data_IF_878682185565
#
_entry.id   IF_878682185565
#
_cell.length_a   1.000
_cell.length_b   1.000
_cell.length_c   1.000
_cell.angle_alpha   90.00
_cell.angle_beta   90.00
_cell.angle_gamma   90.00
#
_symmetry.space_group_name_H-M   'P 1'
#
loop_
_entity.id
_entity.type
_entity.pdbx_description
1 polymer ?
#
# COMPACT_ATOMS: atom_id res chain seq x y z
N UNK A 1 14.30 12.63 0.59
CA UNK A 1 14.33 13.52 0.49
C UNK A 1 12.60 13.79 1.22
N UNK A 2 12.45 14.47 2.48
CA UNK A 2 11.42 14.40 2.93
C UNK A 2 10.81 16.29 2.52
N UNK A 3 10.00 16.10 1.60
CA UNK A 3 9.05 17.17 1.22
C UNK A 3 8.11 17.27 2.80
N UNK A 4 8.12 18.41 3.06
CA UNK A 4 7.00 19.03 4.13
C UNK A 4 6.69 20.18 3.71
N UNK A 5 5.24 20.42 3.15
CA UNK A 5 5.36 22.07 2.82
C UNK A 5 5.31 22.72 4.32
N UNK A 6 6.19 24.20 5.08
CA UNK A 6 6.26 25.21 5.59
C UNK A 6 5.08 25.99 5.36
N UNK A 7 4.62 26.15 6.59
CA UNK A 7 3.81 27.28 7.18
C UNK A 7 4.33 28.28 6.63
N UNK A 8 4.26 29.26 6.36
CA UNK A 8 5.07 30.12 5.70
C UNK A 8 6.21 30.89 7.27
N UNK A 9 7.69 30.38 6.32
CA UNK A 9 8.83 31.33 7.43
C UNK A 9 8.86 32.52 7.82
N UNK A 10 8.00 33.04 9.26
CA UNK A 10 7.59 34.47 9.37
C UNK A 10 8.34 35.08 9.05
N UNK A 11 7.68 36.03 7.96
CA UNK A 11 8.60 37.57 7.42
C UNK A 11 9.07 37.56 6.23
N UNK A 12 8.25 35.94 5.28
CA UNK A 12 9.14 37.17 3.82
C UNK A 12 7.55 36.87 2.88
N UNK A 13 7.10 38.02 2.95
CA UNK A 13 6.49 39.07 2.82
C UNK A 13 6.34 38.70 0.98
N UNK A 14 6.18 38.15 0.60
CA UNK A 14 6.87 38.23 -1.04
C UNK A 14 5.76 39.20 -1.85
N UNK A 15 6.42 40.34 -2.29
CA UNK A 15 5.24 41.65 -2.82
C UNK A 15 5.54 41.04 -4.74
N UNK A 16 3.62 41.23 -4.91
CA UNK A 16 3.70 40.50 -6.73
C UNK A 16 4.77 41.54 -7.40
N UNK A 17 5.04 41.41 -8.37
CA UNK A 17 6.70 41.45 -9.27
C UNK A 17 5.80 42.70 -10.06
N UNK A 18 4.71 42.75 -10.28
CA UNK A 18 4.29 43.87 -11.43
C UNK A 18 2.97 45.40 -10.45
N UNK A 19 3.90 45.45 -8.62
CA UNK A 19 3.75 47.06 -8.39
C UNK A 19 2.60 46.80 -7.75
N UNK A 20 2.04 45.88 -7.02
CA UNK A 20 0.60 46.44 -6.39
C UNK A 20 1.01 45.84 -4.98
N UNK A 21 1.65 46.25 -3.98
CA UNK A 21 1.96 46.14 -2.67
C UNK A 21 0.93 46.06 -2.06
N UNK A 22 -0.53 45.56 -2.14
CA UNK A 22 -1.64 45.33 -1.69
C UNK A 22 -1.62 43.78 -1.29
N UNK A 23 -1.51 42.86 -2.83
CA UNK A 23 -1.13 41.83 -2.63
C UNK A 23 -0.16 41.40 -1.95
N UNK A 24 -0.36 40.49 -1.19
CA UNK A 24 0.39 39.26 -0.07
C UNK A 24 0.23 38.26 -0.58
N UNK A 25 1.50 37.14 -0.91
CA UNK A 25 0.94 35.91 -1.26
C UNK A 25 2.23 35.34 -0.06
N UNK A 26 1.20 34.31 0.39
CA UNK A 26 1.70 33.00 0.88
C UNK A 26 2.80 32.46 0.15
N UNK A 27 4.29 32.57 0.43
CA UNK A 27 4.76 31.14 0.11
C UNK A 27 4.61 30.12 0.59
N UNK A 28 4.63 29.17 -0.13
CA UNK A 28 4.52 27.82 0.26
C UNK A 28 5.86 27.00 -0.14
N UNK A 29 7.17 26.85 0.38
CA UNK A 29 8.18 26.55 -0.22
C UNK A 29 8.64 24.87 0.46
N UNK A 30 8.55 23.74 -0.81
CA UNK A 30 9.45 22.65 0.62
C UNK A 30 10.50 22.47 0.25
N UNK A 31 10.71 22.54 2.13
CA UNK A 31 12.24 22.14 2.92
C UNK A 31 12.33 20.97 3.25
N UNK A 32 13.79 20.61 3.60
CA UNK A 32 13.99 19.77 4.14
C UNK A 32 14.09 19.45 5.19
N UNK A 33 13.21 19.14 6.78
CA UNK A 33 12.98 19.62 7.74
C UNK A 33 13.96 18.59 8.52
N UNK A 34 13.64 17.46 8.48
CA UNK A 34 14.55 16.44 9.46
C UNK A 34 15.20 15.23 8.82
N UNK A 35 15.91 13.92 9.59
CA UNK A 35 16.11 12.84 9.16
C UNK A 35 15.18 12.02 9.84
N UNK A 36 14.88 11.08 9.31
CA UNK A 36 14.18 9.84 9.89
C UNK A 36 15.68 8.48 9.60
N UNK A 37 15.26 7.64 10.97
CA UNK A 37 16.32 6.32 10.21
C UNK A 37 15.34 5.81 10.31
N UNK A 38 15.37 4.56 9.11
CA UNK A 38 14.09 3.16 9.15
C UNK A 38 15.41 2.23 9.09
N UNK A 39 14.89 1.13 10.54
CA UNK A 39 15.67 -0.21 10.17
C UNK A 39 14.48 -1.04 9.74
N UNK A 40 14.92 -2.61 9.51
CA UNK A 40 14.18 -3.47 8.91
C UNK A 40 14.72 -4.61 8.80
N UNK A 41 13.83 -5.91 8.71
CA UNK A 41 14.26 -7.30 8.06
C UNK A 41 13.74 -7.45 7.14
N UNK A 42 14.15 -8.52 5.91
CA UNK A 42 13.27 -8.84 5.06
C UNK A 42 13.82 -10.05 4.77
N UNK A 43 12.64 -11.09 4.83
CA UNK A 43 12.57 -12.86 4.91
C UNK A 43 12.22 -13.22 3.80
N UNK A 44 12.59 -13.78 2.68
CA UNK A 44 11.94 -14.64 1.74
C UNK A 44 12.65 -16.11 1.85
N UNK A 45 11.84 -17.60 1.54
CA UNK A 45 11.87 -18.44 1.72
C UNK A 45 11.34 -18.96 0.60
N UNK A 46 11.63 -19.74 0.09
CA UNK A 46 11.07 -20.49 -0.81
C UNK A 46 11.25 -22.09 -1.16
N UNK A 47 10.28 -23.16 -1.06
CA UNK A 47 10.34 -24.65 -0.74
C UNK A 47 9.72 -24.83 -1.96
N UNK A 48 10.31 -26.37 -2.60
CA UNK A 48 9.30 -26.89 -3.67
C UNK A 48 8.88 -28.66 -2.70
N UNK A 49 8.07 -29.15 -2.68
CA UNK A 49 7.87 -30.35 -1.82
C UNK A 49 8.43 -31.73 -2.78
N UNK A 50 9.77 -31.77 -2.79
CA UNK A 50 10.14 -33.01 -3.73
C UNK A 50 9.44 -33.13 -4.96
N UNK A 51 9.67 -34.23 -5.91
CA UNK A 51 8.92 -34.05 -6.96
C UNK A 51 7.44 -34.01 -7.14
N UNK A 52 6.80 -33.77 -5.86
CA UNK A 52 4.97 -33.77 -5.66
C UNK A 52 4.32 -32.61 -7.00
N UNK A 53 5.23 -31.85 -7.21
CA UNK A 53 4.25 -30.27 -7.88
C UNK A 53 4.36 -29.49 -6.77
N UNK A 54 3.83 -29.50 -5.52
CA UNK A 54 3.26 -28.48 -4.27
C UNK A 54 4.87 -28.01 -4.41
N UNK A 55 4.31 -26.48 -3.92
CA UNK A 55 5.46 -25.57 -2.84
C UNK A 55 5.00 -24.23 -2.75
N UNK A 56 5.58 -23.90 -1.98
CA UNK A 56 5.28 -22.27 -1.07
C UNK A 56 6.10 -21.56 -1.89
N UNK A 57 5.88 -20.37 -1.25
CA UNK A 57 6.97 -18.83 -1.10
C UNK A 57 6.08 -17.99 0.27
N UNK A 58 7.43 -17.62 0.60
CA UNK A 58 6.63 -16.79 2.23
C UNK A 58 7.57 -15.61 1.94
N UNK A 59 6.88 -14.32 1.84
CA UNK A 59 7.73 -13.10 2.07
C UNK A 59 7.67 -12.53 3.26
N UNK A 60 8.26 -11.69 4.18
CA UNK A 60 7.80 -11.56 5.19
C UNK A 60 8.82 -9.44 5.39
N UNK A 61 7.84 -8.48 5.75
CA UNK A 61 9.05 -7.28 5.90
C UNK A 61 8.51 -7.26 7.11
N UNK A 62 9.36 -6.94 8.11
CA UNK A 62 9.33 -6.11 9.32
C UNK A 62 10.19 -4.94 9.21
N UNK A 63 9.47 -3.71 9.75
CA UNK A 63 10.33 -2.41 9.41
C UNK A 63 9.69 -1.74 10.67
N UNK A 64 10.50 -0.71 11.00
CA UNK A 64 10.88 0.12 12.42
C UNK A 64 11.01 1.22 11.73
N UNK A 65 10.64 2.61 12.74
CA UNK A 65 11.51 3.77 12.41
C UNK A 65 11.85 4.29 13.56
N UNK A 66 12.45 5.61 13.78
CA UNK A 66 12.60 6.29 14.99
C UNK A 66 11.54 7.73 15.31
N UNK A 67 10.90 7.33 14.13
CA UNK A 67 9.85 8.76 14.21
C UNK A 67 8.16 8.03 14.43
N UNK A 68 7.50 8.58 15.24
CA UNK A 68 6.05 8.84 16.13
C UNK A 68 5.26 9.99 15.58
N UNK A 69 4.17 9.58 15.25
CA UNK A 69 3.17 10.78 14.66
C UNK A 69 2.27 11.00 16.06
N UNK A 70 2.41 12.40 16.60
CA UNK A 70 1.48 12.00 17.39
C UNK A 70 -0.22 12.48 17.29
N UNK A 71 -0.92 12.51 17.31
CA UNK A 71 -2.38 13.00 16.81
C UNK A 71 -2.78 13.61 17.53
N UNK A 72 -2.22 13.84 19.02
CA UNK A 72 -3.05 14.63 20.32
C UNK A 72 -2.39 16.26 20.16
N UNK A 73 -0.95 16.11 19.19
CA UNK A 73 0.07 17.25 19.08
C UNK A 73 -1.01 17.93 17.85
N UNK A 74 -1.89 18.88 17.84
CA UNK A 74 -1.59 19.24 16.35
C UNK A 74 -1.46 21.16 16.49
N UNK A 75 -0.69 21.36 17.28
CA UNK A 75 0.27 22.88 17.51
C UNK A 75 1.56 23.04 16.87
N UNK A 76 1.99 22.13 15.86
CA UNK A 76 3.37 21.98 15.87
C UNK A 76 3.73 20.91 14.78
N UNK A 77 3.95 21.43 12.92
CA UNK A 77 4.29 20.57 12.31
C UNK A 77 4.76 19.22 12.71
N UNK A 78 4.56 18.22 12.52
CA UNK A 78 4.99 16.60 12.78
C UNK A 78 5.67 16.52 11.46
N UNK A 79 6.90 15.88 11.70
CA UNK A 79 7.18 14.91 10.68
C UNK A 79 6.98 13.28 10.53
N UNK A 80 6.21 12.95 9.63
CA UNK A 80 5.58 11.80 9.70
C UNK A 80 6.24 11.23 8.45
N UNK A 81 6.29 9.44 8.11
CA UNK A 81 6.48 8.77 7.67
C UNK A 81 5.55 7.87 7.01
N UNK A 82 4.44 8.16 5.94
CA UNK A 82 3.97 7.68 5.56
C UNK A 82 3.89 6.48 5.06
N UNK A 83 3.18 5.74 5.39
CA UNK A 83 2.70 4.13 4.26
C UNK A 83 4.01 2.81 5.26
N UNK A 84 4.68 3.69 6.30
CA UNK A 84 5.31 2.48 7.21
C UNK A 84 4.57 0.77 7.74
N UNK A 85 4.87 -0.33 7.53
CA UNK A 85 4.45 -1.06 8.12
C UNK A 85 4.63 -2.71 7.94
N UNK A 86 4.74 -3.76 8.94
CA UNK A 86 5.10 -4.81 8.43
C UNK A 86 3.91 -5.08 7.04
N UNK A 87 4.39 -6.40 6.75
CA UNK A 87 4.07 -7.08 5.48
C UNK A 87 4.20 -8.36 5.74
N UNK A 88 3.36 -8.91 5.12
CA UNK A 88 3.68 -10.92 4.44
C UNK A 88 3.38 -11.05 3.14
N UNK A 89 3.57 -11.80 2.65
CA UNK A 89 3.13 -12.59 1.33
C UNK A 89 3.11 -13.91 1.59
N UNK A 90 2.04 -14.87 1.39
CA UNK A 90 2.16 -16.68 1.44
C UNK A 90 1.88 -16.82 0.02
N UNK A 91 2.41 -17.56 -0.86
CA UNK A 91 1.89 -18.35 -1.79
C UNK A 91 1.81 -19.86 -1.86
N UNK A 92 0.97 -20.58 -1.90
CA UNK A 92 1.12 -22.00 -2.12
C UNK A 92 0.93 -22.43 -3.45
N UNK A 93 1.38 -23.16 -4.04
CA UNK A 93 1.57 -23.32 -5.14
C UNK A 93 1.22 -25.06 -5.64
N UNK A 94 0.67 -26.01 -6.94
CA UNK A 94 0.57 -26.72 -7.32
C UNK A 94 1.37 -26.45 -8.95
N UNK A 95 2.09 -26.88 -9.03
CA UNK A 95 2.74 -27.00 -10.25
C UNK A 95 3.15 -28.49 -11.06
N UNK A 96 1.63 -28.76 -12.17
CA UNK A 96 1.93 -30.04 -12.74
C UNK A 96 2.03 -30.37 -13.88
N UNK A 97 2.00 -31.22 -15.19
CA UNK A 97 1.95 -31.23 -16.34
C UNK A 97 0.88 -30.49 -16.90
N UNK A 98 -0.54 -30.56 -16.78
CA UNK A 98 -1.76 -30.49 -17.16
C UNK A 98 -2.08 -28.91 -16.07
N UNK A 99 -2.05 -29.23 -15.34
CA UNK A 99 -2.75 -28.39 -13.65
C UNK A 99 -1.81 -27.37 -13.31
N UNK A 100 -1.43 -25.98 -13.27
CA UNK A 100 -1.16 -25.14 -12.26
C UNK A 100 -1.82 -24.80 -11.50
N UNK A 101 -2.33 -24.22 -10.24
CA UNK A 101 -2.73 -23.50 -9.29
C UNK A 101 -1.68 -23.06 -8.25
N UNK A 102 -2.10 -21.63 -8.54
CA UNK A 102 -1.50 -20.44 -7.35
C UNK A 102 -2.99 -20.08 -5.98
N UNK A 103 -2.07 -20.11 -5.40
CA UNK A 103 -2.47 -19.19 -4.04
C UNK A 103 -2.22 -18.42 -3.51
N UNK A 104 -2.16 -16.93 -3.78
CA UNK A 104 -1.50 -16.16 -2.86
C UNK A 104 -1.79 -15.13 -2.02
N UNK A 105 -1.83 -15.54 -0.73
CA UNK A 105 -2.37 -14.19 0.76
C UNK A 105 -1.35 -12.91 0.61
N UNK A 106 -1.75 -12.12 0.63
CA UNK A 106 -0.97 -10.73 0.82
C UNK A 106 -1.30 -10.14 2.00
N UNK A 107 -0.96 -9.67 2.93
CA UNK A 107 -1.04 -8.93 3.83
C UNK A 107 -0.31 -8.52 4.43
N UNK A 108 -1.26 -7.04 5.01
CA UNK A 108 -0.27 -5.60 5.27
C UNK A 108 -0.50 -5.26 7.00
N UNK A 109 0.27 -4.70 7.47
CA UNK A 109 -0.69 -4.38 8.56
C UNK A 109 -0.51 -2.78 8.76
N UNK A 110 -1.26 -2.27 9.71
CA UNK A 110 -2.04 -0.73 10.05
C UNK A 110 -0.95 -0.14 9.91
N UNK A 111 -1.30 1.18 9.30
CA UNK A 111 -0.38 2.34 8.54
C UNK A 111 -0.95 3.70 8.69
N UNK A 112 0.06 4.76 9.14
CA UNK A 112 -0.74 5.70 8.55
C UNK A 112 -0.28 6.03 7.23
N UNK A 113 -1.76 6.15 6.91
CA UNK A 113 -1.71 6.88 5.07
C UNK A 113 -1.38 8.09 4.43
N UNK A 114 -1.57 9.14 5.37
CA UNK A 114 -1.57 10.34 5.95
C UNK A 114 -1.78 11.12 6.81
N UNK A 115 -1.80 12.62 6.83
CA UNK A 115 -1.96 13.41 7.70
C UNK A 115 -2.93 14.15 6.69
N UNK A 116 -4.16 14.17 6.95
CA UNK A 116 -5.49 15.13 6.32
C UNK A 116 -5.24 16.40 6.41
N UNK A 117 -5.06 17.27 5.18
CA UNK A 117 -5.42 18.44 5.58
C UNK A 117 -6.80 18.40 4.80
N UNK A 118 -7.75 18.45 6.28
CA UNK A 118 -9.42 18.99 6.07
C UNK A 118 -9.41 20.54 5.96
N UNK A 119 -10.02 21.40 4.83
CA UNK A 119 -10.53 22.23 4.56
C UNK A 119 -10.34 23.49 6.20
N UNK A 120 -9.48 23.84 6.26
CA UNK A 120 -8.60 24.92 7.40
C UNK A 120 -9.09 24.22 9.05
N UNK A 121 -8.02 23.53 9.63
CA UNK A 121 -7.52 23.90 10.77
C UNK A 121 -7.35 22.42 11.49
N UNK A 122 -8.10 21.16 11.27
CA UNK A 122 -7.42 19.92 12.22
C UNK A 122 -6.85 19.00 11.01
N UNK A 123 -5.74 18.81 11.31
CA UNK A 123 -5.03 17.90 10.89
C UNK A 123 -5.32 16.50 11.25
N UNK A 124 -6.40 15.42 10.40
CA UNK A 124 -7.12 14.27 11.04
C UNK A 124 -5.73 13.66 10.51
N UNK A 125 -5.34 12.57 10.99
CA UNK A 125 -4.63 11.38 10.77
C UNK A 125 -5.35 10.56 9.99
N UNK A 126 -5.15 9.56 8.72
CA UNK A 126 -5.78 9.27 7.83
C UNK A 126 -5.07 7.53 8.17
N UNK A 127 -5.53 6.76 9.03
CA UNK A 127 -4.73 5.51 9.08
C UNK A 127 -5.55 4.44 8.67
N UNK A 128 -4.63 3.37 7.67
CA UNK A 128 -5.30 2.25 7.22
C UNK A 128 -5.30 1.41 8.09
N UNK A 129 -6.52 0.41 8.28
CA UNK A 129 -6.25 -0.59 9.11
C UNK A 129 -5.46 -1.79 8.51
N UNK A 130 -4.96 -2.73 8.84
CA UNK A 130 -4.52 -4.12 8.71
C UNK A 130 -5.41 -4.50 7.46
N UNK A 131 -4.66 -5.28 6.70
CA UNK A 131 -5.44 -5.61 5.47
C UNK A 131 -4.71 -7.04 4.62
N UNK A 132 -6.22 -8.13 4.57
CA UNK A 132 -5.60 -9.16 4.15
C UNK A 132 -5.74 -9.45 2.73
N UNK A 133 -5.50 -9.95 1.93
CA UNK A 133 -6.10 -10.14 0.24
C UNK A 133 -5.35 -11.58 -0.28
N UNK A 134 -6.85 -12.16 -0.23
CA UNK A 134 -6.43 -13.40 -1.06
C UNK A 134 -6.79 -13.39 -2.34
N UNK A 135 -5.53 -14.02 -3.31
CA UNK A 135 -6.18 -14.00 -5.15
C UNK A 135 -5.71 -15.46 -5.10
N UNK A 136 -6.56 -16.37 -6.66
CA UNK A 136 -6.36 -17.53 -6.93
C UNK A 136 -6.20 -17.45 -8.09
N UNK A 137 -5.19 -18.06 -8.98
CA UNK A 137 -4.79 -18.35 -9.89
C UNK A 137 -4.77 -20.17 -10.38
N UNK A 138 -5.78 -20.45 -11.84
CA UNK A 138 -5.69 -21.64 -12.41
C UNK A 138 -5.52 -21.92 -13.64
N UNK A 139 -4.52 -22.46 -13.86
CA UNK A 139 -4.38 -22.90 -15.47
C UNK A 139 -4.44 -23.92 -15.70
N UNK A 140 -4.87 -24.31 -16.83
CA UNK A 140 -5.17 -25.56 -17.30
C UNK A 140 -5.43 -25.79 -19.07
N UNK A 141 -3.73 -26.95 -19.57
CA UNK A 141 -3.46 -27.32 -20.28
C UNK A 141 -4.36 -28.47 -20.98
N UNK A 142 -5.20 -28.32 -21.82
CA UNK A 142 -5.56 -29.33 -22.85
C UNK A 142 -4.76 -29.88 -24.22
N UNK A 143 -3.93 -30.97 -24.07
CA UNK A 143 -3.04 -31.53 -24.95
C UNK A 143 -2.39 -29.85 -25.05
N UNK A 144 -1.52 -29.85 -26.45
CA UNK A 144 -0.39 -29.15 -26.81
C UNK A 144 -0.99 -27.98 -27.15
N UNK A 145 -1.90 -27.71 -27.72
CA UNK A 145 -2.67 -26.66 -28.17
C UNK A 145 -3.49 -25.70 -27.73
N UNK A 146 -3.75 -26.02 -26.50
CA UNK A 146 -5.51 -25.10 -25.34
C UNK A 146 -4.59 -25.51 -24.11
N UNK A 147 -4.69 -23.52 -23.90
CA UNK A 147 -4.57 -23.36 -22.65
C UNK A 147 -5.97 -23.04 -21.84
N UNK A 148 -6.67 -23.09 -21.08
CA UNK A 148 -7.87 -21.91 -20.40
C UNK A 148 -6.90 -21.54 -18.70
N UNK A 149 -6.96 -20.64 -18.65
CA UNK A 149 -7.11 -20.08 -17.14
C UNK A 149 -8.10 -19.26 -16.82
N UNK A 150 -8.07 -18.98 -15.18
CA UNK A 150 -8.92 -18.83 -14.32
C UNK A 150 -8.34 -17.90 -13.38
N UNK A 151 -8.40 -16.46 -13.39
CA UNK A 151 -8.20 -15.86 -12.67
C UNK A 151 -9.05 -15.25 -11.38
N UNK A 152 -8.54 -14.67 -10.36
CA UNK A 152 -9.49 -14.33 -9.05
C UNK A 152 -8.90 -13.73 -8.31
N UNK A 153 -9.05 -12.28 -7.99
CA UNK A 153 -8.71 -11.37 -7.39
C UNK A 153 -9.58 -10.84 -6.49
N UNK A 154 -8.93 -10.77 -4.89
CA UNK A 154 -9.51 -10.26 -3.62
C UNK A 154 -10.88 -11.81 -3.92
N UNK A 155 -10.23 -13.06 -3.74
CA UNK A 155 -11.65 -13.80 -3.92
C UNK A 155 -12.50 -13.55 -2.09
N UNK A 156 -12.12 -13.00 -1.03
CA UNK A 156 -12.60 -13.45 0.17
C UNK A 156 -13.22 -11.95 0.26
N UNK A 157 -13.36 -11.20 -1.05
CA UNK A 157 -14.18 -10.28 -0.46
C UNK A 157 -13.58 -8.87 0.70
N UNK A 158 -12.23 -8.92 0.75
CA UNK A 158 -12.04 -7.94 1.77
C UNK A 158 -11.85 -6.79 1.28
N UNK A 159 -12.10 -5.91 2.55
CA UNK A 159 -12.84 -4.57 2.58
C UNK A 159 -11.47 -3.58 2.98
N UNK A 160 -10.61 -2.63 2.57
CA UNK A 160 -10.16 -1.65 3.17
C UNK A 160 -10.82 -0.25 4.00
N UNK A 161 -10.17 -0.44 5.01
CA UNK A 161 -10.87 0.59 6.21
C UNK A 161 -9.83 1.42 6.48
N UNK A 162 -10.05 2.94 6.08
CA UNK A 162 -9.71 3.69 6.83
C UNK A 162 -10.77 4.50 7.54
N UNK A 163 -9.16 4.89 9.03
CA UNK A 163 -10.12 5.70 10.24
C UNK A 163 -8.55 6.70 10.64
N UNK A 164 -9.52 7.86 11.17
CA UNK A 164 -9.12 8.25 11.95
C UNK A 164 -8.12 8.10 13.23
N UNK A 165 -8.43 8.91 14.41
CA UNK A 165 -8.02 8.59 15.35
C UNK A 165 -7.92 7.53 16.44
N UNK A 166 -9.03 6.73 16.00
CA UNK A 166 -9.32 5.46 16.36
C UNK A 166 -10.08 4.08 15.41
N UNK A 167 -10.19 3.18 15.48
CA UNK A 167 -10.47 2.33 14.45
C UNK A 167 -12.09 2.38 14.71
N UNK A 168 -13.30 3.00 15.36
CA UNK A 168 -14.53 3.51 15.30
C UNK A 168 -14.71 4.73 14.55
N UNK A 169 -13.77 5.60 14.19
CA UNK A 169 -13.81 6.56 13.62
C UNK A 169 -13.92 5.96 12.13
N UNK A 170 -14.24 5.59 11.34
CA UNK A 170 -13.96 5.40 10.06
C UNK A 170 -14.47 6.33 8.87
N UNK A 171 -13.27 7.02 8.08
CA UNK A 171 -13.49 8.03 6.89
C UNK A 171 -13.83 7.51 6.34
N UNK A 172 -13.55 6.22 5.42
CA UNK A 172 -13.71 5.32 4.13
C UNK A 172 -13.58 3.72 4.69
N UNK A 173 -14.84 3.47 4.24
CA UNK A 173 -14.80 1.69 3.39
C UNK A 173 -14.42 1.56 1.77
N UNK A 174 -13.56 0.80 1.43
CA UNK A 174 -13.27 0.80 0.00
C UNK A 174 -13.34 -1.07 -0.08
N UNK A 175 -14.59 -1.09 -0.95
CA UNK A 175 -14.82 -2.64 -0.98
C UNK A 175 -14.74 -2.24 -2.55
N UNK A 176 -13.43 -3.10 -3.42
CA UNK A 176 -13.55 -3.36 -4.78
C UNK A 176 -14.60 -4.64 -5.06
N UNK A 177 -14.56 -5.76 -4.19
CA UNK A 177 -15.54 -6.36 -4.71
C UNK A 177 -14.14 -7.05 -5.07
N UNK A 178 -14.57 -9.06 -5.16
CA UNK A 178 -13.81 -10.01 -5.99
C UNK A 178 -13.88 -9.80 -7.77
N UNK A 179 -12.95 -9.88 -8.21
CA UNK A 179 -12.48 -9.86 -9.36
C UNK A 179 -12.11 -10.86 -10.22
N UNK A 180 -13.15 -11.11 -11.08
CA UNK A 180 -12.36 -12.88 -12.09
C UNK A 180 -12.51 -12.33 -13.23
N UNK A 181 -11.42 -13.34 -13.72
CA UNK A 181 -11.03 -13.32 -15.17
C UNK A 181 -11.30 -15.01 -15.60
N UNK A 182 -11.48 -15.53 -16.86
CA UNK A 182 -11.22 -16.41 -17.87
C UNK A 182 -10.89 -16.10 -18.58
N UNK A 183 -10.39 -17.18 -19.22
CA UNK A 183 -9.71 -17.30 -20.69
C UNK A 183 -9.04 -18.30 -21.23
N UNK A 184 -9.13 -18.41 -22.63
CA UNK A 184 -8.74 -19.63 -23.06
C UNK A 184 -7.27 -18.93 -24.27
N UNK A 185 -6.50 -19.44 -24.37
CA UNK A 185 -5.19 -19.48 -25.65
C UNK A 185 -5.09 -20.72 -26.47
N UNK A 186 -5.13 -20.62 -27.10
CA UNK A 186 -4.60 -21.42 -28.42
C UNK A 186 -3.54 -21.22 -29.45
N UNK A 187 -3.03 -22.34 -29.21
CA UNK A 187 -1.41 -22.45 -30.41
C UNK A 187 -1.88 -22.97 -31.31
N UNK A 188 -1.47 -21.82 -33.05
CA UNK A 188 -1.53 -22.57 -34.79
C UNK A 188 -0.36 -22.78 -34.79
N UNK A 189 0.29 -23.84 -34.28
CA UNK A 189 1.53 -24.47 -34.71
C UNK A 189 1.55 -25.86 -34.78
N UNK A 190 2.28 -26.41 -35.71
CA UNK A 190 2.69 -27.78 -36.02
C UNK A 190 3.84 -28.08 -34.70
#
# INVERSE_FOLDING_TARGET
DNFQDNPAVDGETIVSVEGDPSIVFDLAQPVNQETAKVDGWELNLQHALGDSGFGFIVNATIVDADVAYDPFNSLEGQFVLNGLSDSANFIGYYDGESLQVRLAYNWRDKFLGGVGQDQGTTTNPQNTRAYGQLDLNVTYHIGDNITTYLAGINVTNETQHIYSLNERQVLRAIQLGPRWEVGLRYFFGN
#
